data_IF_605953180414
#
_entry.id   IF_605953180414
#
_cell.length_a   1.000
_cell.length_b   1.000
_cell.length_c   1.000
_cell.angle_alpha   90.00
_cell.angle_beta   90.00
_cell.angle_gamma   90.00
#
_symmetry.space_group_name_H-M   'P 1'
#
loop_
_entity.id
_entity.type
_entity.pdbx_description
1 polymer ?
#
# COMPACT_ATOMS: atom_id res chain seq x y z
N UNK A 1 34.00 5.53 -2.19
CA UNK A 1 33.14 6.51 -2.69
C UNK A 1 32.01 6.89 -1.51
N UNK A 2 31.81 6.52 -1.05
CA UNK A 2 30.80 7.65 0.13
C UNK A 2 31.83 8.94 0.74
N UNK A 3 33.17 8.34 1.04
CA UNK A 3 33.92 10.27 1.56
C UNK A 3 33.99 11.52 0.74
N UNK A 4 34.13 10.98 -1.05
CA UNK A 4 33.54 11.78 -2.27
C UNK A 4 32.48 12.72 -1.91
N UNK A 5 31.20 11.95 -2.16
CA UNK A 5 30.08 12.70 -1.61
C UNK A 5 29.81 13.07 -0.70
N UNK A 6 30.27 12.79 0.58
CA UNK A 6 30.39 13.56 1.92
C UNK A 6 30.79 14.73 1.85
N UNK A 7 31.72 14.91 1.32
CA UNK A 7 32.94 16.00 0.63
C UNK A 7 32.01 17.22 -0.26
N UNK A 8 31.29 16.44 -1.26
CA UNK A 8 30.53 17.42 -2.55
C UNK A 8 29.37 17.75 -1.27
N UNK A 9 28.88 17.04 -0.81
CA UNK A 9 27.30 17.87 0.07
C UNK A 9 27.43 17.74 1.78
N UNK A 10 28.22 18.08 2.31
CA UNK A 10 28.34 17.82 3.90
C UNK A 10 27.04 18.38 4.32
N UNK A 11 26.22 19.59 4.00
CA UNK A 11 25.28 20.36 4.49
C UNK A 11 24.16 18.49 4.66
N UNK A 12 23.95 18.17 3.44
CA UNK A 12 22.70 17.26 2.95
C UNK A 12 23.42 15.90 4.20
N UNK A 13 24.48 15.29 4.60
CA UNK A 13 24.98 14.20 5.47
C UNK A 13 25.07 15.08 7.13
N UNK A 14 25.10 16.15 7.10
CA UNK A 14 25.03 16.79 8.66
C UNK A 14 23.28 16.85 8.70
N UNK A 15 22.37 17.28 7.33
CA UNK A 15 21.21 17.73 7.73
C UNK A 15 20.38 15.83 8.04
N UNK A 16 21.15 14.96 7.62
CA UNK A 16 20.53 13.60 8.15
C UNK A 16 20.89 12.76 8.75
N UNK A 17 22.12 13.12 9.62
CA UNK A 17 22.62 13.54 10.92
C UNK A 17 22.02 13.85 11.50
N UNK A 18 21.28 15.06 12.06
CA UNK A 18 20.33 15.42 12.44
C UNK A 18 18.93 15.02 12.59
N UNK A 19 18.44 14.39 11.99
CA UNK A 19 16.84 13.26 12.03
C UNK A 19 17.38 12.54 13.49
N UNK A 20 16.28 12.54 13.94
CA UNK A 20 16.12 11.94 15.51
C UNK A 20 15.59 10.22 14.80
N UNK A 21 16.05 9.45 15.14
CA UNK A 21 15.95 8.04 14.82
C UNK A 21 14.36 7.90 14.76
N UNK A 22 13.15 7.47 14.07
CA UNK A 22 12.33 7.22 14.36
C UNK A 22 12.08 5.99 15.27
N UNK A 23 10.99 6.30 16.07
CA UNK A 23 10.22 5.40 17.07
C UNK A 23 9.24 4.07 17.22
N UNK A 24 9.47 2.73 17.51
CA UNK A 24 8.69 1.70 17.28
C UNK A 24 8.31 1.39 18.44
N UNK A 25 7.26 1.54 18.73
CA UNK A 25 6.32 0.75 19.71
C UNK A 25 6.45 -1.09 19.57
N UNK A 26 7.05 -1.48 20.44
CA UNK A 26 6.63 -3.33 20.13
C UNK A 26 5.33 -3.50 20.19
N UNK A 27 4.76 -4.78 19.52
CA UNK A 27 3.62 -4.85 19.41
C UNK A 27 3.74 -6.75 19.55
N UNK A 28 2.39 -7.56 19.57
CA UNK A 28 2.45 -8.82 19.32
C UNK A 28 2.20 -9.11 17.80
N UNK A 29 2.78 -10.20 17.81
CA UNK A 29 2.94 -11.25 16.05
C UNK A 29 1.88 -10.32 15.14
N UNK A 30 0.82 -10.70 15.41
CA UNK A 30 -0.48 -10.26 14.29
C UNK A 30 -0.78 -8.62 14.32
N UNK A 31 -0.34 -8.21 15.01
CA UNK A 31 0.03 -7.04 15.09
C UNK A 31 1.12 -5.60 14.78
N UNK A 32 2.47 -6.86 14.75
CA UNK A 32 3.39 -6.02 14.11
C UNK A 32 3.50 -5.91 12.44
N UNK A 33 2.55 -7.00 12.19
CA UNK A 33 2.37 -7.35 10.68
C UNK A 33 1.77 -6.50 10.01
N UNK A 34 0.14 -6.11 11.07
CA UNK A 34 -0.58 -4.79 10.31
C UNK A 34 0.38 -3.44 10.29
N UNK A 35 1.10 -3.42 11.36
CA UNK A 35 1.85 -2.48 11.44
C UNK A 35 2.50 -2.16 10.66
N UNK A 36 3.42 -2.93 10.06
CA UNK A 36 4.20 -3.06 8.96
C UNK A 36 3.44 -2.88 7.76
N UNK A 37 2.83 -3.10 7.09
CA UNK A 37 1.55 -3.41 6.51
C UNK A 37 1.01 -1.80 6.08
N UNK A 38 0.32 -1.12 7.34
CA UNK A 38 0.15 -0.09 7.50
C UNK A 38 1.30 1.24 7.06
N UNK A 39 2.67 0.73 7.91
CA UNK A 39 4.26 1.65 7.24
C UNK A 39 4.63 1.70 6.06
N UNK A 40 4.18 0.48 4.75
CA UNK A 40 4.39 0.23 4.08
C UNK A 40 3.03 1.35 2.85
N UNK A 41 2.03 0.80 3.28
CA UNK A 41 0.98 2.30 2.75
C UNK A 41 1.28 3.77 2.44
N UNK A 42 1.76 3.85 3.65
CA UNK A 42 1.62 5.13 4.19
C UNK A 42 2.81 5.67 3.25
N UNK A 43 3.97 5.45 3.08
CA UNK A 43 5.02 5.60 2.48
C UNK A 43 5.32 5.18 1.11
N UNK A 44 4.63 4.15 1.01
CA UNK A 44 3.58 3.60 -0.76
C UNK A 44 2.92 5.35 -1.32
N UNK A 45 2.20 4.90 -0.50
CA UNK A 45 1.03 6.09 -0.78
C UNK A 45 1.90 7.45 -1.23
N UNK A 46 2.41 8.33 0.00
CA UNK A 46 3.32 9.63 -0.05
C UNK A 46 3.94 9.49 -1.23
N UNK A 47 5.27 8.70 -0.93
CA UNK A 47 6.20 8.42 -2.96
C UNK A 47 5.07 8.49 -3.87
N UNK A 48 4.19 7.79 -3.44
CA UNK A 48 3.37 7.93 -5.20
C UNK A 48 2.53 8.83 -5.28
N UNK A 49 2.03 9.89 -4.31
CA UNK A 49 1.27 10.77 -4.84
C UNK A 49 2.76 11.96 -5.05
N UNK A 50 3.84 11.97 -4.41
CA UNK A 50 4.79 12.86 -4.65
C UNK A 50 5.51 12.88 -6.27
N UNK A 51 5.76 11.54 -6.97
CA UNK A 51 5.83 11.02 -8.03
C UNK A 51 4.99 11.70 -8.88
N UNK A 52 3.39 11.05 -8.81
CA UNK A 52 2.48 11.51 -9.61
C UNK A 52 2.26 12.89 -10.14
N UNK A 53 2.56 13.98 -8.79
CA UNK A 53 2.27 15.06 -9.02
C UNK A 53 3.76 15.86 -9.35
N UNK A 54 5.13 15.26 -8.88
CA UNK A 54 6.19 16.10 -9.88
C UNK A 54 6.51 15.78 -11.17
N UNK A 55 6.14 14.50 -11.24
CA UNK A 55 6.44 14.27 -12.57
C UNK A 55 4.98 14.22 -13.52
N UNK A 56 4.00 14.67 -13.38
CA UNK A 56 2.76 15.24 -14.12
C UNK A 56 3.43 16.78 -14.29
N UNK A 57 4.17 17.27 -13.62
CA UNK A 57 4.34 19.08 -13.56
C UNK A 57 5.14 18.92 -14.76
N UNK A 58 6.22 18.33 -14.90
CA UNK A 58 7.69 18.01 -15.73
C UNK A 58 7.15 17.09 -17.09
N UNK A 59 5.66 16.92 -17.08
CA UNK A 59 5.27 15.96 -18.30
C UNK A 59 5.86 14.86 -18.70
N UNK A 60 6.47 13.71 -17.79
CA UNK A 60 7.46 12.79 -17.69
C UNK A 60 5.70 11.73 -16.64
N UNK A 61 4.77 11.92 -16.87
CA UNK A 61 4.01 10.49 -16.13
C UNK A 61 3.64 9.73 -17.07
N UNK A 62 3.36 8.59 -16.92
CA UNK A 62 3.70 7.93 -16.02
C UNK A 62 5.29 7.33 -16.26
N UNK A 63 6.19 6.97 -15.16
CA UNK A 63 7.64 6.85 -15.37
C UNK A 63 7.68 5.13 -14.40
N UNK A 64 7.98 4.34 -15.20
CA UNK A 64 8.22 2.89 -14.19
C UNK A 64 9.43 2.95 -13.14
N UNK A 65 11.08 4.18 -13.19
CA UNK A 65 11.88 3.85 -12.05
C UNK A 65 10.65 4.49 -11.01
N UNK A 66 9.68 5.72 -11.35
CA UNK A 66 9.17 6.22 -10.05
C UNK A 66 8.31 4.86 -9.08
N UNK A 67 7.68 4.19 -9.83
CA UNK A 67 6.96 2.93 -9.27
C UNK A 67 8.08 1.94 -8.61
N UNK A 68 8.69 1.77 -9.38
CA UNK A 68 10.25 0.93 -8.85
C UNK A 68 10.99 1.13 -7.23
N UNK A 69 11.09 2.73 -6.70
CA UNK A 69 11.02 3.46 -5.95
C UNK A 69 10.18 3.47 -4.97
N UNK A 70 9.03 3.40 -5.19
CA UNK A 70 7.46 3.20 -4.57
C UNK A 70 7.88 2.10 -3.85
N UNK A 71 7.81 1.10 -4.60
CA UNK A 71 8.04 -0.06 -4.22
C UNK A 71 9.10 -0.82 -3.02
N UNK A 72 10.44 -0.16 -3.82
CA UNK A 72 11.19 -0.39 -2.72
C UNK A 72 11.24 0.30 -1.21
N UNK A 73 10.99 1.45 -1.58
CA UNK A 73 10.79 1.80 -0.03
C UNK A 73 9.72 1.48 0.47
N UNK A 74 8.69 1.12 -0.27
CA UNK A 74 7.28 0.25 1.28
C UNK A 74 7.86 -1.07 1.07
N UNK A 75 8.30 -1.68 0.52
CA UNK A 75 9.20 -3.04 1.07
C UNK A 75 10.14 -2.91 2.11
N UNK A 76 11.18 -1.96 1.74
CA UNK A 76 11.87 -1.48 2.77
C UNK A 76 11.24 -0.91 4.39
N UNK A 77 10.29 -0.12 4.15
CA UNK A 77 9.37 0.10 5.50
C UNK A 77 9.16 -0.75 6.35
N UNK A 78 8.31 -1.90 5.34
CA UNK A 78 7.85 -2.95 6.09
C UNK A 78 8.40 -3.85 6.56
N UNK A 79 9.44 -4.28 6.16
CA UNK A 79 10.52 -5.32 6.39
C UNK A 79 11.40 -4.50 7.99
N UNK A 80 12.02 -3.11 8.02
CA UNK A 80 12.53 -2.50 9.07
C UNK A 80 11.61 -2.59 10.08
N UNK A 81 10.19 -2.01 10.10
CA UNK A 81 9.16 -2.04 11.10
C UNK A 81 8.42 -3.55 11.40
N UNK A 82 8.54 -4.50 10.51
CA UNK A 82 8.00 -5.79 11.33
C UNK A 82 9.21 -6.02 12.02
N UNK A 83 10.56 -5.94 11.68
CA UNK A 83 11.75 -6.61 12.41
C UNK A 83 11.73 -5.81 13.99
N UNK A 84 11.91 -4.48 13.69
CA UNK A 84 11.84 -3.93 15.35
C UNK A 84 10.43 -3.82 15.95
N UNK A 85 9.01 -3.97 15.03
CA UNK A 85 8.22 -3.98 16.11
C UNK A 85 7.55 -6.04 16.54
N UNK A 86 8.17 -6.40 15.68
CA UNK A 86 7.75 -8.04 15.79
C UNK A 86 8.55 -9.07 15.92
N UNK A 87 9.87 -8.45 15.60
CA UNK A 87 11.10 -9.39 15.95
C UNK A 87 11.18 -10.24 14.82
N UNK A 88 12.04 -11.36 15.11
CA UNK A 88 12.52 -12.10 13.38
C UNK A 88 11.27 -12.79 13.21
N UNK A 89 10.39 -13.03 13.78
CA UNK A 89 9.08 -14.06 13.15
C UNK A 89 8.06 -13.16 12.56
N UNK A 90 7.97 -11.73 12.87
CA UNK A 90 7.41 -11.03 12.12
C UNK A 90 7.72 -10.40 10.70
N UNK A 91 9.44 -10.40 11.06
CA UNK A 91 9.82 -10.56 9.63
C UNK A 91 9.82 -11.50 8.27
N UNK A 92 10.42 -12.85 8.93
CA UNK A 92 9.88 -13.84 8.30
C UNK A 92 9.03 -14.22 7.47
N UNK A 93 7.52 -13.74 8.77
CA UNK A 93 6.21 -14.03 8.03
C UNK A 93 6.29 -12.76 7.03
N UNK A 94 6.48 -11.67 6.95
CA UNK A 94 6.26 -10.62 6.35
C UNK A 94 6.98 -11.16 4.51
N UNK A 95 8.63 -11.44 4.91
CA UNK A 95 8.94 -11.63 3.63
C UNK A 95 8.57 -12.74 2.94
N UNK A 96 8.27 -13.66 3.86
CA UNK A 96 7.55 -14.92 2.96
C UNK A 96 6.48 -14.93 1.99
N UNK A 97 5.56 -13.43 3.02
CA UNK A 97 4.53 -12.91 2.12
C UNK A 97 5.08 -12.46 0.58
N UNK A 98 5.68 -11.46 0.63
CA UNK A 98 6.20 -10.76 -0.40
C UNK A 98 6.84 -12.18 -1.13
N UNK A 99 7.31 -12.79 -0.63
CA UNK A 99 8.07 -14.02 -1.77
C UNK A 99 6.95 -14.79 -2.62
N UNK A 100 5.95 -15.65 -1.95
CA UNK A 100 4.66 -15.95 -2.19
C UNK A 100 4.17 -15.12 -3.34
N UNK A 101 3.55 -13.39 -3.14
CA UNK A 101 3.24 -12.59 -3.61
C UNK A 101 3.59 -12.63 -4.94
N UNK A 102 5.35 -12.63 -5.12
CA UNK A 102 5.99 -12.54 -6.13
C UNK A 102 6.02 -13.43 -7.07
N UNK A 103 5.90 -14.83 -6.49
CA UNK A 103 5.63 -16.18 -7.26
C UNK A 103 4.52 -16.34 -7.86
N UNK A 104 3.66 -15.91 -7.24
CA UNK A 104 2.56 -15.83 -7.94
C UNK A 104 2.54 -14.97 -9.12
N UNK A 105 2.56 -13.39 -9.14
CA UNK A 105 2.92 -12.46 -9.87
C UNK A 105 3.81 -12.44 -10.96
N UNK A 106 5.05 -13.51 -10.76
CA UNK A 106 5.46 -13.55 -11.79
C UNK A 106 5.27 -14.49 -13.03
N UNK A 107 4.53 -15.97 -12.10
CA UNK A 107 3.58 -17.01 -13.14
C UNK A 107 2.97 -16.34 -13.66
N UNK A 108 2.21 -15.07 -13.07
CA UNK A 108 0.76 -14.55 -13.67
C UNK A 108 1.59 -13.96 -15.01
N UNK A 109 2.23 -13.05 -14.98
CA UNK A 109 3.18 -12.72 -16.16
C UNK A 109 3.78 -13.21 -16.97
N UNK A 110 4.66 -14.45 -16.47
CA UNK A 110 4.90 -14.99 -17.51
C UNK A 110 3.39 -16.07 -18.50
N UNK A 111 2.74 -16.42 -18.17
CA UNK A 111 1.41 -16.88 -18.82
C UNK A 111 0.68 -15.88 -19.93
N UNK A 112 0.85 -14.74 -19.16
CA UNK A 112 0.54 -13.39 -20.02
C UNK A 112 1.05 -12.82 -21.17
N UNK A 113 2.52 -13.51 -20.90
CA UNK A 113 3.86 -13.21 -21.74
C UNK A 113 3.94 -14.28 -23.22
N UNK A 114 3.17 -15.88 -22.37
CA UNK A 114 3.18 -16.55 -23.37
C UNK A 114 1.78 -16.53 -24.27
N UNK A 115 0.80 -15.84 -24.50
CA UNK A 115 -0.63 -15.71 -24.58
C UNK A 115 -0.32 -14.00 -25.99
N UNK A 116 0.10 -12.95 -25.39
CA UNK A 116 0.21 -11.69 -26.09
C UNK A 116 1.76 -11.85 -27.15
N UNK A 117 0.98 -11.36 -28.72
CA UNK A 117 1.74 -11.20 -29.69
C UNK A 117 1.76 -10.13 -29.94
N UNK A 118 2.48 -8.89 -30.54
CA UNK A 118 3.86 -9.16 -30.10
C UNK A 118 4.06 -8.44 -28.47
N UNK A 119 4.91 -9.71 -27.98
CA UNK A 119 5.08 -9.66 -26.58
C UNK A 119 5.84 -8.59 -26.13
N UNK A 120 4.82 -7.71 -24.84
CA UNK A 120 5.91 -6.47 -24.36
C UNK A 120 6.88 -6.71 -24.03
N UNK A 121 7.51 -5.53 -23.84
CA UNK A 121 9.70 -6.01 -23.56
C UNK A 121 9.50 -6.05 -21.97
N UNK A 122 8.62 -5.79 -21.44
CA UNK A 122 7.79 -6.59 -19.52
C UNK A 122 8.44 -8.36 -20.08
N UNK A 123 7.69 -8.77 -20.82
CA UNK A 123 8.30 -10.09 -21.65
C UNK A 123 9.52 -10.70 -21.33
N UNK A 124 10.24 -9.90 -21.86
CA UNK A 124 11.83 -10.61 -22.14
C UNK A 124 12.31 -10.63 -20.54
N UNK A 125 14.09 -11.86 -20.49
CA UNK A 125 14.37 -11.87 -19.72
C UNK A 125 14.73 -11.09 -18.32
N UNK A 126 15.05 -9.85 -19.14
CA UNK A 126 15.58 -8.61 -18.69
C UNK A 126 14.44 -7.62 -18.23
N UNK A 127 13.25 -7.55 -18.54
CA UNK A 127 12.05 -7.27 -18.44
C UNK A 127 11.84 -7.55 -16.72
N UNK A 128 11.69 -9.59 -16.65
CA UNK A 128 11.49 -10.00 -15.66
C UNK A 128 12.61 -9.40 -14.34
N UNK A 129 13.95 -9.46 -14.94
CA UNK A 129 14.55 -8.85 -13.76
C UNK A 129 14.42 -7.48 -13.27
N UNK A 130 13.99 -7.24 -14.14
CA UNK A 130 13.74 -5.04 -13.86
C UNK A 130 12.84 -5.41 -12.79
N UNK A 131 11.70 -6.04 -13.14
CA UNK A 131 11.05 -6.25 -11.95
C UNK A 131 10.98 -6.72 -10.39
N UNK A 132 12.36 -7.50 -10.45
CA UNK A 132 12.52 -7.91 -9.22
C UNK A 132 13.68 -6.95 -8.57
N UNK A 133 14.72 -6.42 -8.81
CA UNK A 133 15.05 -4.89 -8.44
C UNK A 133 14.87 -4.03 -7.61
N UNK A 134 13.47 -3.72 -7.06
CA UNK A 134 13.39 -2.87 -6.31
C UNK A 134 12.65 -3.82 -5.04
N UNK A 135 12.51 -5.01 -4.76
CA UNK A 135 12.30 -5.58 -3.87
C UNK A 135 14.09 -6.10 -3.42
N UNK A 136 14.74 -6.18 -4.18
CA UNK A 136 16.65 -6.72 -3.37
C UNK A 136 16.78 -5.20 -2.96
N UNK A 137 16.23 -3.88 -3.29
CA UNK A 137 16.48 -2.58 -3.36
C UNK A 137 15.80 -2.77 -1.72
N UNK A 138 14.68 -2.52 -2.10
CA UNK A 138 13.76 -3.01 -0.68
C UNK A 138 14.10 -3.48 0.37
N UNK A 139 14.64 -4.52 0.26
CA UNK A 139 15.67 -5.40 1.50
C UNK A 139 17.09 -4.76 1.48
N UNK A 140 17.58 -4.57 1.02
CA UNK A 140 18.56 -3.30 2.04
C UNK A 140 18.02 -2.32 2.29
N UNK A 141 17.19 -1.46 2.14
CA UNK A 141 16.76 -0.19 2.56
C UNK A 141 16.00 -0.62 3.92
N UNK A 142 15.22 -2.11 3.75
CA UNK A 142 14.77 -2.63 5.16
C UNK A 142 15.53 -2.70 6.36
N UNK A 143 17.49 -3.09 5.53
CA UNK A 143 18.11 -3.47 6.63
C UNK A 143 18.87 -1.95 7.36
N UNK A 144 19.08 -1.55 6.37
CA UNK A 144 19.28 -0.28 7.02
C UNK A 144 18.71 0.27 7.92
N UNK A 145 16.91 0.76 7.26
CA UNK A 145 15.96 0.98 8.59
C UNK A 145 16.26 0.36 9.56
N UNK A 146 16.42 -0.77 9.75
CA UNK A 146 16.37 -1.43 11.25
C UNK A 146 17.24 -1.06 12.36
N UNK A 147 18.56 -0.81 11.55
CA UNK A 147 19.85 -0.26 11.99
C UNK A 147 19.42 1.38 12.80
N UNK A 148 18.43 1.84 11.88
CA UNK A 148 18.14 3.35 12.47
C UNK A 148 16.98 3.35 13.26
N UNK A 149 16.30 2.66 13.36
CA UNK A 149 15.05 2.57 13.88
C UNK A 149 15.29 2.43 16.00
N UNK A 150 14.53 3.07 16.75
CA UNK A 150 15.02 2.80 17.91
C UNK A 150 13.74 2.31 18.29
N UNK A 151 13.66 1.09 18.94
CA UNK A 151 12.39 0.27 19.84
C UNK A 151 12.39 1.50 21.07
N UNK A 152 10.86 1.39 21.66
CA UNK A 152 10.86 2.23 22.67
C UNK A 152 9.28 1.52 23.54
N UNK A 153 9.54 1.20 24.92
CA UNK A 153 7.99 1.03 25.27
C UNK A 153 7.49 1.88 25.68
N UNK A 154 6.55 1.56 24.97
CA UNK A 154 5.10 2.75 24.90
C UNK A 154 3.69 2.37 23.97
N UNK A 155 2.76 3.02 24.03
CA UNK A 155 1.39 2.84 23.28
C UNK A 155 2.12 2.23 21.85
N UNK A 156 1.55 1.47 21.23
CA UNK A 156 1.14 1.27 19.98
C UNK A 156 0.29 1.84 18.86
N UNK A 157 1.23 2.30 17.41
CA UNK A 157 0.90 3.21 16.82
C UNK A 157 -0.58 2.44 15.91
N UNK A 158 -1.94 3.10 16.49
CA UNK A 158 -3.04 2.58 16.34
C UNK A 158 -3.08 2.49 14.97
N UNK A 159 -2.87 3.75 14.03
CA UNK A 159 -3.03 4.41 12.94
C UNK A 159 -2.11 3.69 11.70
N UNK A 160 -1.33 3.32 12.40
CA UNK A 160 -0.63 2.33 11.25
C UNK A 160 -1.40 0.56 11.38
N UNK A 161 -2.01 -0.21 12.44
CA UNK A 161 -2.19 -1.27 12.87
C UNK A 161 -3.73 -0.93 11.97
N UNK A 162 -4.47 -0.03 11.88
CA UNK A 162 -6.23 0.12 10.99
C UNK A 162 -5.78 0.05 9.75
N UNK A 163 -4.49 1.34 9.23
CA UNK A 163 -4.32 1.28 7.73
C UNK A 163 -3.52 -0.17 7.58
N UNK A 164 -2.55 -1.00 8.24
CA UNK A 164 -1.91 -2.13 7.95
C UNK A 164 -3.70 -2.89 7.40
N UNK A 165 -4.43 -3.12 8.39
CA UNK A 165 -5.63 -3.66 8.23
C UNK A 165 -7.19 -3.73 7.04
N UNK A 166 -6.12 -2.39 6.19
CA UNK A 166 -7.06 -1.71 4.97
C UNK A 166 -6.02 -2.43 3.78
N UNK A 167 -4.96 -2.34 3.95
CA UNK A 167 -3.77 -2.53 2.94
C UNK A 167 -3.93 -4.11 2.87
N UNK A 168 -3.07 -4.72 4.35
CA UNK A 168 -3.03 -5.92 3.72
C UNK A 168 -3.96 -7.58 3.34
N UNK A 169 -5.33 -6.70 3.63
CA UNK A 169 -6.39 -7.82 2.69
C UNK A 169 -6.56 -7.31 1.45
N UNK A 170 -6.24 -5.75 1.08
CA UNK A 170 -6.05 -5.71 -0.70
C UNK A 170 -4.91 -6.39 -1.18
N UNK A 171 -3.82 -6.13 -0.33
CA UNK A 171 -2.60 -6.71 -1.16
C UNK A 171 -2.79 -8.43 -1.57
N UNK A 172 -3.13 -8.78 -0.67
CA UNK A 172 -4.01 -10.87 -0.19
C UNK A 172 -5.12 -11.16 -1.39
N UNK A 173 -6.19 -10.27 -1.46
CA UNK A 173 -6.77 -10.67 -2.60
C UNK A 173 -6.30 -10.39 -3.79
N UNK A 174 -5.50 -9.30 -4.46
CA UNK A 174 -5.42 -9.02 -5.48
C UNK A 174 -4.29 -10.65 -5.54
N UNK A 175 -3.23 -10.72 -4.42
CA UNK A 175 -2.54 -11.95 -5.77
C UNK A 175 -3.58 -13.61 -5.39
N UNK A 176 -4.33 -13.71 -4.26
CA UNK A 176 -5.41 -14.63 -4.53
C UNK A 176 -6.19 -14.93 -5.48
N UNK A 177 -6.50 -13.62 -6.52
CA UNK A 177 -7.01 -13.44 -7.53
C UNK A 177 -6.48 -13.85 -9.21
N UNK A 178 -5.33 -13.55 -8.66
CA UNK A 178 -4.53 -13.82 -9.96
C UNK A 178 -4.56 -15.73 -10.10
N UNK A 179 -4.06 -16.12 -8.32
CA UNK A 179 -3.88 -17.34 -8.77
C UNK A 179 -5.10 -18.38 -9.21
N UNK A 180 -6.42 -17.62 -8.53
CA UNK A 180 -7.61 -18.73 -8.62
C UNK A 180 -8.02 -18.53 -10.25
N UNK A 181 -7.97 -17.28 -11.27
CA UNK A 181 -9.01 -16.98 -11.97
C UNK A 181 -8.06 -16.97 -13.36
N UNK A 182 -6.81 -16.95 -13.22
CA UNK A 182 -5.63 -16.71 -14.17
C UNK A 182 -5.70 -15.34 -15.08
N UNK A 183 -6.34 -15.38 -16.03
CA UNK A 183 -6.83 -14.40 -17.00
C UNK A 183 -8.48 -14.26 -17.26
N UNK A 184 -8.83 -13.53 -15.76
CA UNK A 184 -10.43 -12.86 -15.13
C UNK A 184 -10.89 -11.76 -16.72
N UNK A 185 -12.28 -12.33 -17.13
CA UNK A 185 -12.79 -11.48 -17.87
C UNK A 185 -13.07 -10.09 -17.59
N UNK A 186 -12.72 -8.98 -17.97
CA UNK A 186 -12.92 -7.71 -17.00
C UNK A 186 -14.05 -7.82 -15.84
N UNK A 187 -15.33 -8.32 -15.90
CA UNK A 187 -16.45 -8.12 -15.25
C UNK A 187 -16.21 -9.11 -13.80
N UNK A 188 -15.14 -10.31 -14.20
CA UNK A 188 -14.82 -10.91 -12.62
C UNK A 188 -13.65 -10.21 -12.12
N UNK A 189 -12.86 -9.76 -12.64
CA UNK A 189 -11.82 -9.09 -12.19
C UNK A 189 -12.45 -7.56 -11.02
N UNK A 190 -13.55 -6.69 -12.27
CA UNK A 190 -14.01 -5.64 -11.21
C UNK A 190 -14.79 -6.15 -10.22
N UNK A 191 -15.47 -7.01 -10.10
CA UNK A 191 -16.16 -7.70 -8.80
C UNK A 191 -15.67 -7.77 -7.72
N UNK A 192 -14.39 -8.74 -8.03
CA UNK A 192 -14.09 -9.14 -7.10
C UNK A 192 -12.90 -8.12 -6.33
N UNK A 193 -12.78 -7.25 -6.98
CA UNK A 193 -11.82 -5.84 -6.53
C UNK A 193 -12.64 -5.72 -5.60
N UNK A 194 -14.10 -4.99 -6.18
CA UNK A 194 -15.55 -4.64 -5.62
C UNK A 194 -15.59 -5.45 -4.15
N UNK A 195 -14.80 -6.76 -4.02
CA UNK A 195 -16.03 -7.47 -2.81
C UNK A 195 -14.30 -7.11 -1.79
N UNK A 196 -13.37 -7.53 -2.80
CA UNK A 196 -12.07 -6.87 -1.47
C UNK A 196 -12.30 -5.81 -0.93
N UNK A 197 -12.22 -4.10 -1.95
CA UNK A 197 -12.55 -3.38 -0.72
C UNK A 197 -13.74 -3.42 0.20
N UNK A 198 -14.84 -3.67 -0.15
CA UNK A 198 -15.73 -3.86 0.90
C UNK A 198 -15.27 -5.10 2.40
N UNK A 199 -14.43 -6.21 2.16
CA UNK A 199 -13.77 -7.22 2.89
C UNK A 199 -12.91 -5.91 3.73
N UNK A 200 -11.85 -5.13 2.70
CA UNK A 200 -10.75 -4.60 3.40
C UNK A 200 -11.61 -3.77 4.27
N UNK A 201 -12.26 -2.73 3.33
CA UNK A 201 -12.69 -1.48 4.39
C UNK A 201 -14.03 -1.82 6.14
N UNK A 202 -14.74 -3.02 5.79
CA UNK A 202 -14.88 -3.65 7.00
C UNK A 202 -13.72 -4.43 7.71
N UNK A 203 -13.13 -4.83 7.61
CA UNK A 203 -11.83 -4.64 8.60
C UNK A 203 -11.23 -4.43 9.15
N UNK A 204 -11.24 -2.72 8.49
CA UNK A 204 -10.75 -1.52 9.04
C UNK A 204 -10.73 -0.71 10.27
N UNK A 205 -12.53 -0.86 9.79
CA UNK A 205 -13.95 -0.44 10.44
C UNK A 205 -13.95 -0.63 11.67
N UNK A 206 -13.90 -2.67 11.66
CA UNK A 206 -13.95 -2.96 13.03
C UNK A 206 -12.56 -3.04 13.81
N UNK A 207 -11.69 -2.94 13.64
CA UNK A 207 -10.59 -3.12 13.99
C UNK A 207 -10.53 -1.27 14.72
N UNK A 208 -10.89 -0.47 14.29
CA UNK A 208 -11.11 0.84 14.45
C UNK A 208 -11.47 0.94 16.05
N UNK A 209 -12.99 -0.05 15.66
CA UNK A 209 -13.84 0.21 16.71
C UNK A 209 -13.81 -0.69 17.71
N UNK A 210 -12.83 -1.57 17.56
CA UNK A 210 -12.32 -2.76 18.87
C UNK A 210 -11.09 -1.94 19.57
N UNK A 211 -9.90 -0.99 18.75
CA UNK A 211 -9.21 -0.81 19.37
C UNK A 211 -9.27 1.37 19.81
N UNK A 212 -9.98 1.46 19.64
CA UNK A 212 -10.69 2.54 19.94
C UNK A 212 -11.58 3.40 20.59
N UNK A 213 -11.88 3.54 21.68
CA UNK A 213 -13.16 4.18 21.97
C UNK A 213 -13.94 5.78 21.68
N UNK A 214 -13.08 6.38 22.04
CA UNK A 214 -13.13 7.55 21.50
C UNK A 214 -13.34 7.89 20.22
N UNK A 215 -14.99 8.74 19.83
CA UNK A 215 -15.62 8.64 19.06
C UNK A 215 -14.62 10.13 18.05
N UNK A 216 -14.05 11.23 18.74
CA UNK A 216 -13.53 12.04 17.86
C UNK A 216 -12.09 11.36 17.38
N UNK A 217 -11.11 10.76 18.29
CA UNK A 217 -10.17 10.02 17.45
C UNK A 217 -10.59 9.47 16.46
N UNK A 218 -11.58 8.38 16.22
CA UNK A 218 -12.01 7.51 15.64
C UNK A 218 -12.00 8.25 13.82
N UNK A 219 -12.61 9.09 14.15
CA UNK A 219 -13.07 10.01 13.17
C UNK A 219 -12.07 10.64 12.49
N UNK A 220 -10.93 11.11 13.04
CA UNK A 220 -9.32 11.39 13.22
C UNK A 220 -8.71 10.53 11.89
N UNK A 221 -8.45 9.63 12.56
CA UNK A 221 -7.83 8.34 11.53
C UNK A 221 -8.12 7.80 10.60
N UNK A 222 -9.58 7.60 10.45
CA UNK A 222 -10.84 7.45 9.10
C UNK A 222 -10.68 8.68 8.26
N UNK A 223 -10.26 9.88 8.42
CA UNK A 223 -10.44 10.74 7.56
C UNK A 223 -8.81 10.75 7.10
N UNK A 224 -7.68 10.73 8.05
CA UNK A 224 -6.14 10.63 7.14
C UNK A 224 -6.54 9.32 6.50
N UNK A 225 -6.39 7.91 7.15
CA UNK A 225 -6.97 7.04 5.90
C UNK A 225 -7.58 7.50 4.96
N UNK A 226 -8.35 8.07 4.61
CA UNK A 226 -9.51 8.62 3.72
C UNK A 226 -9.05 9.55 2.49
N UNK A 227 -8.23 10.44 3.14
CA UNK A 227 -7.99 11.43 2.29
C UNK A 227 -6.69 10.82 1.91
N UNK A 228 -5.71 9.55 2.38
CA UNK A 228 -4.53 9.24 1.87
C UNK A 228 -5.08 8.17 0.65
N UNK A 229 -5.81 7.53 0.44
CA UNK A 229 -6.91 6.83 -0.20
C UNK A 229 -7.52 7.37 -1.02
N UNK A 230 -8.17 8.41 -1.13
CA UNK A 230 -8.98 9.54 -1.92
C UNK A 230 -7.67 10.36 -2.58
N UNK A 231 -6.45 10.44 -2.04
CA UNK A 231 -5.43 11.36 -2.37
C UNK A 231 -4.71 10.53 -3.53
N UNK A 232 -4.59 8.91 -3.39
CA UNK A 232 -3.77 8.24 -4.71
C UNK A 232 -4.71 8.07 -5.49
N UNK A 233 -6.63 7.80 -5.70
CA UNK A 233 -7.02 7.63 -6.18
C UNK A 233 -7.39 8.78 -7.17
N UNK A 234 -7.37 9.82 -6.61
CA UNK A 234 -7.92 11.39 -7.59
C UNK A 234 -6.20 11.66 -8.25
N UNK A 235 -5.13 11.32 -8.24
CA UNK A 235 -3.86 11.73 -8.71
C UNK A 235 -3.44 10.66 -9.08
N UNK A 236 -4.17 9.53 -9.30
CA UNK A 236 -3.22 7.88 -10.11
C UNK A 236 -4.27 7.45 -10.75
N UNK A 237 -5.65 6.42 -10.10
CA UNK A 237 -6.30 6.25 -11.02
C UNK A 237 -7.33 7.07 -11.52
N UNK A 238 -7.93 8.01 -11.31
CA UNK A 238 -8.77 9.03 -11.50
C UNK A 238 -8.25 9.37 -13.65
N UNK A 239 -7.01 10.23 -13.40
CA UNK A 239 -6.08 10.80 -14.86
C UNK A 239 -5.97 9.60 -16.01
N UNK A 240 -5.77 8.31 -14.99
CA UNK A 240 -5.78 6.71 -15.57
C UNK A 240 -6.87 6.32 -16.78
N UNK A 241 -7.80 6.53 -15.64
CA UNK A 241 -9.52 6.04 -15.92
C UNK A 241 -9.94 7.55 -17.61
N UNK A 242 -9.60 8.14 -16.56
CA UNK A 242 -9.65 9.78 -18.26
C UNK A 242 -9.56 9.22 -19.54
N UNK A 243 -7.76 8.66 -19.36
CA UNK A 243 -7.02 8.59 -20.48
C UNK A 243 -7.66 7.18 -20.85
N UNK A 244 -8.06 6.18 -20.61
CA UNK A 244 -8.65 4.82 -21.19
C UNK A 244 -10.00 5.69 -21.40
N UNK A 245 -11.33 6.70 -20.89
CA UNK A 245 -12.19 6.68 -21.76
C UNK A 245 -12.62 7.94 -22.88
N UNK A 246 -10.83 7.95 -23.52
CA UNK A 246 -10.59 8.80 -24.41
C UNK A 246 -11.75 10.08 -24.52
N UNK A 247 -11.45 11.46 -23.69
CA UNK A 247 -11.79 12.43 -24.32
C UNK A 247 -10.92 12.72 -25.25
N UNK A 248 -11.57 12.67 -26.35
CA UNK A 248 -10.76 12.55 -27.76
C UNK A 248 -10.89 11.74 -28.49
N UNK A 249 -11.74 10.35 -28.33
CA UNK A 249 -12.14 9.44 -29.25
C UNK A 249 -12.11 7.53 -28.65
N UNK A 250 -13.12 7.08 -29.10
CA UNK A 250 -13.57 5.66 -29.37
C UNK A 250 -11.89 4.88 -28.75
N UNK A 251 -12.47 4.55 -27.29
CA UNK A 251 -11.94 3.19 -26.36
C UNK A 251 -13.14 2.60 -25.80
N UNK A 252 -13.04 1.49 -25.66
CA UNK A 252 -14.55 0.80 -25.01
C UNK A 252 -14.10 0.95 -23.56
N UNK A 253 -14.40 1.09 -22.40
CA UNK A 253 -14.36 1.51 -21.02
C UNK A 253 -14.74 0.10 -20.27
N UNK A 254 -13.26 -0.68 -19.75
CA UNK A 254 -13.78 -1.80 -19.02
C UNK A 254 -14.39 -1.65 -18.08
N UNK A 255 -15.19 -2.89 -17.30
CA UNK A 255 -15.55 -2.60 -16.35
C UNK A 255 -14.87 -2.34 -15.36
N UNK A 256 -13.59 -2.56 -14.82
CA UNK A 256 -11.81 -2.38 -14.28
C UNK A 256 -11.74 -1.18 -13.73
N UNK A 257 -11.61 -0.04 -14.78
CA UNK A 257 -11.80 1.00 -15.30
C UNK A 257 -13.10 1.71 -14.37
N UNK A 258 -14.25 0.93 -14.42
CA UNK A 258 -15.49 1.83 -13.47
C UNK A 258 -15.40 1.66 -11.91
N UNK A 259 -14.49 0.38 -11.91
CA UNK A 259 -14.50 -0.32 -10.27
C UNK A 259 -13.55 0.70 -9.81
N UNK A 260 -12.27 0.97 -10.48
CA UNK A 260 -11.02 1.60 -9.61
C UNK A 260 -11.29 2.51 -9.73
N UNK A 261 -12.79 3.24 -10.39
CA UNK A 261 -13.50 4.32 -9.72
C UNK A 261 -14.30 4.48 -8.08
N UNK A 262 -14.69 3.44 -8.53
CA UNK A 262 -15.80 3.14 -7.20
C UNK A 262 -15.64 2.80 -6.12
N UNK A 263 -14.09 2.21 -6.03
CA UNK A 263 -13.36 1.68 -5.06
C UNK A 263 -12.75 2.29 -4.16
N UNK A 264 -12.65 3.39 -3.94
CA UNK A 264 -12.09 4.27 -2.58
C UNK A 264 -13.31 5.16 -1.61
N UNK A 265 -14.57 4.93 -2.32
CA UNK A 265 -16.18 5.49 -2.33
C UNK A 265 -16.19 4.35 -0.75
N UNK A 266 -16.77 3.06 -1.68
CA UNK A 266 -17.35 2.14 -0.89
C UNK A 266 -16.63 1.42 0.48
N UNK A 267 -15.01 1.51 0.48
CA UNK A 267 -14.52 1.41 1.44
C UNK A 267 -15.19 2.65 2.61
N UNK A 268 -14.65 4.11 2.26
CA UNK A 268 -15.51 4.85 3.10
C UNK A 268 -16.94 4.85 4.01
N UNK A 269 -17.48 4.65 2.39
CA UNK A 269 -19.53 4.25 2.69
C UNK A 269 -19.34 3.19 4.01
N UNK A 270 -18.96 2.18 3.61
CA UNK A 270 -18.84 0.78 4.77
C UNK A 270 -18.22 1.15 5.95
N UNK A 271 -17.64 2.12 6.15
CA UNK A 271 -16.50 2.49 7.12
C UNK A 271 -17.37 3.49 8.11
N UNK A 272 -18.43 4.58 6.97
CA UNK A 272 -18.97 5.70 7.84
C UNK A 272 -20.34 5.00 8.16
N UNK A 273 -21.26 3.70 7.20
CA UNK A 273 -22.33 3.30 7.83
C UNK A 273 -21.99 2.21 9.64
N UNK A 274 -20.75 1.62 9.63
CA UNK A 274 -20.39 0.63 11.10
C UNK A 274 -20.47 1.65 11.83
N UNK A 275 -20.19 2.70 11.73
CA UNK A 275 -20.21 4.11 12.88
C UNK A 275 -20.84 4.46 13.44
N UNK A 276 -22.21 5.07 12.19
CA UNK A 276 -23.37 4.99 12.69
C UNK A 276 -23.98 4.01 13.13
N UNK A 277 -23.92 3.00 13.03
CA UNK A 277 -24.66 1.72 13.64
C UNK A 277 -24.15 1.54 14.85
N UNK A 278 -23.12 2.14 15.51
CA UNK A 278 -22.29 1.80 16.74
C UNK A 278 -23.07 3.18 17.63
N UNK A 279 -23.34 4.31 16.88
CA UNK A 279 -23.54 5.55 17.42
C UNK A 279 -25.25 5.08 17.86
N UNK A 280 -25.52 4.57 16.76
CA UNK A 280 -27.37 4.11 17.19
C UNK A 280 -27.35 3.60 18.37
N UNK A 281 -26.34 2.69 18.53
CA UNK A 281 -26.44 1.53 19.42
C UNK A 281 -26.08 2.01 20.79
N UNK A 282 -24.94 3.41 20.56
CA UNK A 282 -24.88 4.07 22.16
C UNK A 282 -26.35 4.86 22.58
N UNK A 283 -27.02 5.43 21.33
CA UNK A 283 -28.23 6.02 21.89
C UNK A 283 -28.92 5.39 22.52
N UNK A 284 -29.12 3.95 22.07
CA UNK A 284 -30.20 3.12 22.61
C UNK A 284 -29.90 2.78 23.87
N UNK A 285 -28.65 2.60 24.46
CA UNK A 285 -28.15 1.90 25.44
C UNK A 285 -28.09 2.96 26.68
N UNK A 286 -28.11 4.54 26.18
CA UNK A 286 -28.30 5.55 27.24
C UNK A 286 -29.55 5.73 27.37
N UNK A 287 -30.32 5.38 26.95
CA UNK A 287 -31.83 5.58 26.77
C UNK A 287 -32.81 4.49 27.75
N UNK A 288 -31.93 3.91 28.33
CA UNK A 288 -32.51 2.71 29.61
C UNK A 288 -31.92 2.90 31.18
#
# INVERSE_FOLDING_TARGET
>A
MIDGLRARSPQVFAALQRIPPPRVARVPFPWAILTAAGAAFFVGALLTIFFAVALRIFGAYPAGWASGLVTAASVGTAIGVASVAGGRSALFAYAGWIVVERFVTLTFQLRFCATVFPAPSSCSFFGTLTTLFPYVLGGLLGYGLMRWLRVVDGEPNHLLEIAGALALPEALAFTFFRVLFGSPTDLEAALTQLLVALVAGVACGVLLRRRITDPARQWRLLAIVGVVVLGVWLLVALPAFAEQIGVGGRVAVGLVGIVAVIFPFVELGVAATILYMAEARRLTATAT
#
